data_IF_153344107167
#
_entry.id   IF_153344107167
#
_cell.length_a   1.000
_cell.length_b   1.000
_cell.length_c   1.000
_cell.angle_alpha   90.00
_cell.angle_beta   90.00
_cell.angle_gamma   90.00
#
_symmetry.space_group_name_H-M   'P 1'
#
loop_
_entity.id
_entity.type
_entity.pdbx_description
1 polymer ?
#
# COMPACT_ATOMS: atom_id res chain seq x y z
N UNK A 1 44.51 -41.42 -12.15
CA UNK A 1 44.04 -41.03 -10.33
C UNK A 1 44.15 -39.54 -10.35
N UNK A 2 44.79 -38.46 -10.84
CA UNK A 2 44.68 -37.41 -10.58
C UNK A 2 43.75 -36.52 -11.59
N UNK A 3 43.18 -36.78 -12.62
CA UNK A 3 42.00 -36.59 -13.06
C UNK A 3 40.92 -36.17 -12.51
N UNK A 4 40.44 -37.61 -12.02
CA UNK A 4 39.75 -38.16 -11.10
C UNK A 4 39.25 -36.70 -9.99
N UNK A 5 40.33 -36.75 -9.31
CA UNK A 5 40.63 -35.40 -8.34
C UNK A 5 40.08 -33.99 -8.70
N UNK A 6 40.72 -33.96 -9.80
CA UNK A 6 40.87 -32.52 -10.54
C UNK A 6 39.15 -32.43 -10.81
N UNK A 7 38.25 -33.67 -11.62
CA UNK A 7 36.96 -33.41 -11.61
C UNK A 7 36.07 -33.42 -10.31
N UNK A 8 36.44 -34.06 -9.17
CA UNK A 8 35.72 -33.75 -7.98
C UNK A 8 35.86 -32.03 -7.86
N UNK A 9 37.23 -32.00 -7.80
CA UNK A 9 37.07 -30.07 -7.04
C UNK A 9 36.58 -29.21 -7.27
N UNK A 10 36.35 -29.29 -9.47
CA UNK A 10 35.91 -28.57 -9.99
C UNK A 10 34.31 -28.91 -9.68
N UNK A 11 33.85 -30.17 -9.29
CA UNK A 11 32.46 -30.54 -9.00
C UNK A 11 32.15 -29.41 -8.13
N UNK A 12 32.40 -30.06 -6.62
CA UNK A 12 32.86 -29.50 -5.51
C UNK A 12 32.66 -27.79 -5.49
N UNK A 13 33.58 -27.03 -6.09
CA UNK A 13 33.69 -25.74 -6.61
C UNK A 13 32.16 -25.02 -7.42
N UNK A 14 31.24 -25.94 -8.18
CA UNK A 14 30.34 -25.51 -9.13
C UNK A 14 29.42 -25.58 -8.10
N UNK A 15 29.06 -25.96 -7.54
CA UNK A 15 28.26 -26.38 -6.24
C UNK A 15 28.25 -25.32 -5.18
N UNK A 16 29.58 -25.15 -4.86
CA UNK A 16 29.13 -24.22 -3.99
C UNK A 16 29.19 -22.80 -4.60
N UNK A 17 29.17 -22.31 -5.60
CA UNK A 17 29.12 -21.27 -6.10
C UNK A 17 27.67 -21.37 -6.10
N UNK A 18 26.48 -22.30 -7.02
CA UNK A 18 25.45 -22.39 -7.41
C UNK A 18 24.74 -22.39 -6.29
N UNK A 19 25.42 -22.91 -4.87
CA UNK A 19 24.59 -22.94 -3.68
C UNK A 19 24.57 -21.01 -2.52
N UNK A 20 25.79 -20.63 -3.21
CA UNK A 20 26.33 -19.44 -2.58
C UNK A 20 25.41 -18.48 -3.69
N UNK A 21 25.24 -18.44 -4.60
CA UNK A 21 23.59 -17.63 -5.70
C UNK A 21 22.83 -17.81 -4.91
N UNK A 22 22.41 -18.84 -4.81
CA UNK A 22 20.67 -19.18 -4.58
C UNK A 22 20.68 -18.21 -3.32
N UNK A 23 21.36 -18.97 -2.04
CA UNK A 23 21.39 -18.21 -1.17
C UNK A 23 21.47 -16.77 -0.86
N UNK A 24 22.39 -16.33 -1.66
CA UNK A 24 22.32 -14.38 -1.47
C UNK A 24 21.23 -14.00 -2.52
N UNK A 25 20.34 -14.67 -3.46
CA UNK A 25 18.90 -14.58 -4.23
C UNK A 25 17.52 -14.72 -3.22
N UNK A 26 17.82 -15.84 -2.40
CA UNK A 26 16.70 -16.20 -1.15
C UNK A 26 16.76 -14.95 0.12
N UNK A 27 18.18 -14.50 -0.13
CA UNK A 27 18.02 -13.47 0.93
C UNK A 27 17.66 -12.09 0.87
N UNK A 28 17.88 -11.92 -0.68
CA UNK A 28 17.39 -10.67 -1.57
C UNK A 28 16.00 -10.76 -1.72
N UNK A 29 15.06 -11.65 -1.58
CA UNK A 29 13.76 -11.37 -1.58
C UNK A 29 13.65 -11.65 -0.56
N UNK A 30 13.84 -12.64 0.52
CA UNK A 30 13.20 -12.35 2.22
C UNK A 30 13.42 -10.72 2.36
N UNK A 31 14.52 -9.91 2.38
CA UNK A 31 14.82 -8.67 3.08
C UNK A 31 13.56 -7.77 2.10
N UNK A 32 13.32 -7.81 0.81
CA UNK A 32 12.79 -6.88 0.48
C UNK A 32 11.30 -7.35 0.34
N UNK A 33 10.70 -8.24 1.76
CA UNK A 33 9.59 -8.41 1.88
C UNK A 33 9.10 -7.89 3.40
N UNK A 34 10.15 -8.18 3.82
CA UNK A 34 10.54 -7.62 5.44
C UNK A 34 10.50 -6.10 5.36
N UNK A 35 11.13 -5.32 4.71
CA UNK A 35 11.32 -4.15 4.57
C UNK A 35 10.22 -3.59 3.96
N UNK A 36 9.65 -4.10 3.14
CA UNK A 36 8.13 -3.69 2.64
C UNK A 36 7.15 -3.40 4.02
N UNK A 37 6.91 -4.75 4.36
CA UNK A 37 6.10 -4.91 5.55
C UNK A 37 6.60 -3.81 6.89
N UNK A 38 7.41 -3.27 7.00
CA UNK A 38 8.07 -2.55 7.88
C UNK A 38 7.89 -1.30 7.56
N UNK A 39 8.09 -0.85 6.51
CA UNK A 39 7.61 0.43 5.83
C UNK A 39 6.08 0.43 5.76
N UNK A 40 5.10 -0.50 5.46
CA UNK A 40 3.61 -0.31 5.59
C UNK A 40 3.38 -0.07 7.16
N UNK A 41 3.52 -1.05 7.80
CA UNK A 41 3.64 -0.50 9.80
C UNK A 41 3.78 0.66 10.24
N UNK A 42 5.03 1.56 9.53
CA UNK A 42 5.77 2.95 9.72
C UNK A 42 4.64 3.72 9.11
N UNK A 43 3.64 3.70 8.29
CA UNK A 43 3.24 4.25 7.23
C UNK A 43 1.49 3.98 7.96
N UNK A 44 1.18 2.58 8.81
CA UNK A 44 0.17 3.15 9.27
C UNK A 44 -0.34 3.77 10.82
N UNK A 45 1.22 4.02 11.22
CA UNK A 45 1.43 4.50 12.44
C UNK A 45 1.47 6.08 12.04
N UNK A 46 1.95 6.25 11.35
CA UNK A 46 1.82 7.93 10.81
C UNK A 46 0.51 8.03 10.73
N UNK A 47 -0.69 7.53 9.75
CA UNK A 47 -1.64 7.75 9.44
C UNK A 47 -2.63 7.71 10.90
N UNK A 48 -2.72 6.81 11.78
CA UNK A 48 -3.34 6.83 12.84
C UNK A 48 -2.73 8.29 14.03
N UNK A 49 -1.67 8.65 13.80
CA UNK A 49 -1.54 9.99 14.49
C UNK A 49 -1.58 11.09 13.68
N UNK A 50 -2.25 11.13 12.42
CA UNK A 50 -2.36 12.30 11.33
C UNK A 50 -3.87 11.99 11.82
N UNK A 51 -4.60 11.34 12.29
CA UNK A 51 -6.21 11.13 11.99
C UNK A 51 -7.05 10.69 13.30
N UNK A 52 -7.73 11.54 13.38
CA UNK A 52 -8.58 11.07 15.11
C UNK A 52 -9.22 9.76 15.28
N UNK A 53 -9.31 9.56 16.40
CA UNK A 53 -9.44 7.70 16.72
C UNK A 53 -11.09 7.34 16.05
N UNK A 54 -11.46 8.14 15.98
CA UNK A 54 -13.21 7.75 15.41
C UNK A 54 -13.07 8.05 13.73
N UNK A 55 -12.24 8.36 13.41
CA UNK A 55 -11.95 8.93 11.85
C UNK A 55 -12.13 7.30 11.36
N UNK A 56 -13.31 7.52 9.89
CA UNK A 56 -13.31 6.49 8.72
C UNK A 56 -12.02 6.59 7.36
N UNK A 57 -11.47 5.51 6.97
CA UNK A 57 -10.24 5.38 6.55
C UNK A 57 -11.00 4.99 5.03
N UNK A 58 -11.12 5.61 3.76
CA UNK A 58 -11.32 5.07 2.40
C UNK A 58 -9.60 5.25 1.90
N UNK A 59 -9.19 3.78 1.66
CA UNK A 59 -8.00 3.47 0.89
C UNK A 59 -8.40 2.57 -0.39
N UNK A 60 -6.68 2.83 -1.06
CA UNK A 60 -6.55 1.62 -2.33
C UNK A 60 -5.21 1.20 -2.16
N UNK A 61 -5.26 -0.11 -2.26
CA UNK A 61 -4.15 -0.86 -2.50
C UNK A 61 -3.38 -1.12 -1.01
N UNK A 62 -3.71 -0.58 -0.35
CA UNK A 62 -3.33 -0.97 1.34
C UNK A 62 -4.88 -1.50 2.43
N UNK A 63 -5.69 -1.48 1.63
CA UNK A 63 -6.95 -1.38 2.78
C UNK A 63 -6.53 -2.73 3.74
N UNK A 64 -6.52 -4.07 3.07
CA UNK A 64 -6.12 -5.28 3.57
C UNK A 64 -5.52 -4.92 5.06
N UNK A 65 -4.39 -4.32 4.72
CA UNK A 65 -3.11 -4.29 5.94
C UNK A 65 -3.86 -3.19 6.51
N UNK A 66 -4.76 -2.01 6.26
CA UNK A 66 -5.42 -0.64 7.56
C UNK A 66 -6.38 -1.69 8.13
N UNK A 67 -6.87 -2.25 7.74
CA UNK A 67 -8.07 -3.64 8.15
C UNK A 67 -7.64 -4.37 9.12
N UNK A 68 -6.07 -4.58 9.40
CA UNK A 68 -5.45 -5.90 10.26
C UNK A 68 -4.82 -5.00 11.47
N UNK A 69 -4.55 -3.62 10.98
CA UNK A 69 -3.01 -3.07 11.49
C UNK A 69 -3.18 -1.73 12.07
N UNK A 70 -4.73 -0.77 11.53
CA UNK A 70 -5.04 0.31 12.27
C UNK A 70 -6.33 0.53 13.02
N UNK A 71 -6.60 0.73 13.88
CA UNK A 71 -7.56 1.12 15.08
C UNK A 71 -8.66 1.98 14.32
N UNK A 72 -8.74 1.29 12.93
CA UNK A 72 -9.77 2.77 12.51
C UNK A 72 -10.57 1.72 10.66
N UNK A 73 -12.08 2.12 11.25
CA UNK A 73 -12.86 1.80 9.62
C UNK A 73 -12.37 1.74 8.98
N UNK A 74 -11.87 1.19 7.98
CA UNK A 74 -11.26 0.89 6.48
C UNK A 74 -12.08 0.08 5.74
N UNK A 75 -11.97 1.32 4.39
CA UNK A 75 -13.03 0.93 3.63
C UNK A 75 -11.93 0.76 1.72
N UNK A 76 -12.55 0.10 1.16
CA UNK A 76 -11.86 0.19 0.08
C UNK A 76 -12.36 0.75 -1.04
N UNK A 77 -11.55 1.81 -1.58
CA UNK A 77 -12.19 2.60 -2.86
C UNK A 77 -12.48 1.89 -3.93
N UNK A 78 -11.91 0.89 -4.29
CA UNK A 78 -12.44 0.20 -5.43
C UNK A 78 -13.78 -0.44 -5.59
N UNK A 79 -14.44 -1.10 -4.25
CA UNK A 79 -15.19 -0.98 -3.79
C UNK A 79 -16.59 -0.46 -3.83
N UNK A 80 -16.16 1.52 -4.09
CA UNK A 80 -17.46 2.34 -3.20
C UNK A 80 -17.96 2.31 -5.01
N UNK A 81 -19.34 3.26 -4.62
CA UNK A 81 -19.88 4.16 -5.96
C UNK A 81 -20.60 5.06 -5.32
N UNK A 82 -21.04 5.90 -5.96
CA UNK A 82 -21.71 7.08 -5.72
C UNK A 82 -22.48 6.61 -4.26
N UNK A 83 -23.32 6.42 -4.66
CA UNK A 83 -24.13 5.93 -2.97
C UNK A 83 -23.36 5.89 -1.74
N UNK A 84 -22.70 5.04 -1.88
CA UNK A 84 -21.68 4.34 -0.46
C UNK A 84 -20.94 5.67 -0.51
N UNK A 85 -20.15 6.26 -1.17
CA UNK A 85 -19.32 7.64 -1.12
C UNK A 85 -20.21 8.56 -0.56
N UNK A 86 -21.43 9.02 -0.68
CA UNK A 86 -22.15 9.74 -0.45
C UNK A 86 -22.33 9.46 1.07
N UNK A 87 -22.76 8.12 1.39
CA UNK A 87 -23.33 7.83 2.69
C UNK A 87 -22.11 7.87 3.71
N UNK A 88 -20.94 7.66 3.03
CA UNK A 88 -19.66 8.02 4.08
C UNK A 88 -19.49 9.72 4.17
N UNK A 89 -19.70 10.27 3.35
CA UNK A 89 -19.42 11.78 3.38
C UNK A 89 -20.63 11.81 4.21
N UNK A 90 -21.82 11.62 4.05
CA UNK A 90 -23.03 11.85 5.11
C UNK A 90 -22.89 11.60 6.82
N UNK A 91 -21.76 10.72 6.81
CA UNK A 91 -21.70 10.14 8.34
C UNK A 91 -21.05 11.15 9.33
N UNK A 92 -21.51 10.86 10.07
CA UNK A 92 -20.61 11.31 11.57
C UNK A 92 -19.73 11.73 11.44
N UNK A 93 -19.07 11.15 11.27
CA UNK A 93 -17.65 10.82 11.58
C UNK A 93 -16.46 11.17 10.56
N UNK A 94 -15.45 11.66 11.04
CA UNK A 94 -14.42 11.91 9.56
C UNK A 94 -13.96 11.65 9.21
N UNK A 95 -13.88 11.45 7.98
CA UNK A 95 -13.60 10.71 6.63
C UNK A 95 -11.74 11.24 5.94
N UNK A 96 -11.36 10.18 5.66
CA UNK A 96 -9.82 10.39 5.58
C UNK A 96 -9.65 9.38 3.67
N UNK A 97 -8.97 9.84 2.90
CA UNK A 97 -8.83 9.30 2.05
C UNK A 97 -7.39 9.15 2.23
N UNK A 98 -6.75 7.78 1.79
CA UNK A 98 -5.69 7.33 1.40
C UNK A 98 -5.20 7.21 -0.02
N UNK A 99 -4.46 7.77 -0.60
CA UNK A 99 -4.55 7.29 -2.33
C UNK A 99 -2.92 7.79 -2.98
N UNK A 100 -2.59 6.34 -3.57
CA UNK A 100 -1.74 7.16 -4.82
C UNK A 100 -1.88 7.72 -5.74
N UNK A 101 -2.93 9.02 -5.75
CA UNK A 101 -3.01 9.64 -7.09
C UNK A 101 -2.72 9.57 -8.49
N UNK A 102 -1.01 9.18 -8.29
CA UNK A 102 -0.52 9.36 -9.96
C UNK A 102 -0.78 7.66 -10.54
N UNK A 103 -0.47 6.97 -9.39
CA UNK A 103 -1.27 5.57 -9.92
C UNK A 103 -2.15 5.59 -9.96
N UNK A 104 -3.17 5.57 -9.37
CA UNK A 104 -5.11 5.57 -9.93
C UNK A 104 -5.54 6.47 -10.92
N UNK A 105 -4.41 7.57 -11.21
CA UNK A 105 -4.85 8.16 -12.74
C UNK A 105 -4.07 7.78 -14.06
N UNK A 106 -2.92 6.73 -13.91
CA UNK A 106 -2.29 6.32 -14.48
C UNK A 106 -2.17 4.24 -14.96
N UNK A 107 -3.08 3.68 -13.74
CA UNK A 107 -3.14 2.33 -13.62
C UNK A 107 -4.63 1.95 -14.02
N UNK A 108 -5.24 2.97 -13.04
CA UNK A 108 -6.19 2.66 -13.18
C UNK A 108 -7.22 3.31 -13.55
N UNK A 109 -6.78 4.11 -15.08
CA UNK A 109 -7.74 5.24 -15.81
C UNK A 109 -9.40 4.44 -16.58
N UNK A 110 -10.19 5.08 -15.65
CA UNK A 110 -11.35 4.68 -16.53
C UNK A 110 -12.24 3.33 -15.39
N UNK A 111 -11.31 3.52 -14.57
CA UNK A 111 -12.07 1.75 -13.53
C UNK A 111 -12.19 2.80 -11.79
N UNK A 112 -12.79 1.76 -11.12
CA UNK A 112 -13.37 2.63 -10.02
C UNK A 112 -12.63 3.77 -9.16
N UNK A 113 -10.83 3.54 -8.46
CA UNK A 113 -10.64 3.79 -8.08
C UNK A 113 -10.43 5.42 -8.11
N UNK A 114 -9.98 5.51 -9.97
CA UNK A 114 -9.85 6.68 -10.39
C UNK A 114 -10.92 7.90 -10.84
N UNK A 115 -12.41 6.70 -10.84
CA UNK A 115 -13.83 7.35 -10.81
C UNK A 115 -14.03 8.27 -9.64
N UNK A 116 -14.09 7.10 -8.51
CA UNK A 116 -14.44 7.44 -7.43
C UNK A 116 -13.21 8.75 -6.91
N UNK A 117 -12.39 8.62 -7.23
CA UNK A 117 -11.30 9.88 -6.67
C UNK A 117 -11.85 10.73 -7.64
N UNK A 118 -12.43 11.02 -8.90
CA UNK A 118 -12.56 12.49 -9.48
C UNK A 118 -13.95 12.56 -9.36
N UNK A 119 -15.02 11.77 -8.10
CA UNK A 119 -16.33 11.78 -7.81
C UNK A 119 -15.75 12.68 -6.77
N UNK A 120 -15.19 12.09 -5.88
CA UNK A 120 -15.11 13.08 -4.38
C UNK A 120 -14.35 14.53 -4.76
N UNK A 121 -13.52 14.52 -5.74
CA UNK A 121 -13.04 16.11 -6.01
C UNK A 121 -14.19 16.83 -6.40
N UNK A 122 -15.12 16.48 -7.37
CA UNK A 122 -16.01 17.29 -7.46
C UNK A 122 -17.67 17.23 -6.57
N UNK A 123 -17.53 16.50 -5.45
CA UNK A 123 -18.94 16.47 -4.32
C UNK A 123 -18.30 16.84 -2.74
N UNK A 124 -17.04 16.93 -3.13
CA UNK A 124 -16.12 17.17 -1.41
C UNK A 124 -15.39 17.80 -1.33
N UNK A 125 -14.70 18.68 -0.68
CA UNK A 125 -13.53 19.54 -0.02
C UNK A 125 -12.57 18.35 0.18
N UNK A 126 -11.61 18.07 -0.78
CA UNK A 126 -10.35 17.37 -0.47
C UNK A 126 -8.97 17.79 0.03
N UNK A 127 -8.59 18.01 1.29
CA UNK A 127 -7.37 18.85 1.69
C UNK A 127 -6.26 17.86 2.28
N UNK A 128 -5.45 18.15 1.38
CA UNK A 128 -3.80 17.20 1.68
C UNK A 128 -3.79 17.71 2.85
N UNK A 129 -3.65 16.57 4.02
CA UNK A 129 -3.03 16.35 5.45
C UNK A 129 -1.46 16.09 5.53
N UNK A 130 -1.44 15.15 4.66
CA UNK A 130 -0.15 15.11 4.32
C UNK A 130 0.69 14.00 3.00
N UNK A 131 1.41 14.29 2.98
CA UNK A 131 2.08 13.50 1.58
C UNK A 131 3.41 12.32 1.92
N UNK A 132 2.96 11.17 2.26
CA UNK A 132 3.51 10.22 2.57
C UNK A 132 4.15 9.15 1.14
N UNK A 133 4.68 9.79 0.43
CA UNK A 133 5.37 9.32 -1.11
C UNK A 133 5.35 8.00 -1.11
N UNK A 134 4.70 7.14 -2.01
CA UNK A 134 3.46 8.33 -2.90
C UNK A 134 2.36 7.86 -2.80
N UNK A 135 1.94 7.52 -1.09
CA UNK A 135 0.90 7.96 -0.77
C UNK A 135 0.35 9.12 -0.74
N UNK A 136 -0.76 9.93 -0.98
CA UNK A 136 -1.61 11.29 -0.46
C UNK A 136 -2.69 10.81 0.39
N UNK A 137 -2.49 11.73 1.88
CA UNK A 137 -3.63 11.54 2.76
C UNK A 137 -4.43 12.73 2.53
N UNK A 138 -5.31 12.58 2.30
CA UNK A 138 -6.53 13.71 2.43
C UNK A 138 -7.48 13.77 3.57
N UNK A 139 -8.22 14.98 3.89
CA UNK A 139 -9.47 14.99 4.88
C UNK A 139 -10.32 14.92 3.59
N UNK A 140 -11.26 14.42 3.57
CA UNK A 140 -12.53 14.48 3.11
C UNK A 140 -13.75 15.15 3.80
N UNK A 141 -14.16 15.79 3.44
CA UNK A 141 -15.16 16.72 3.76
C UNK A 141 -16.31 17.48 2.32
N UNK A 142 -17.82 16.96 3.57
CA UNK A 142 -18.63 17.73 2.51
C UNK A 142 -18.34 19.02 2.03
N UNK A 143 -18.94 19.20 0.42
CA UNK A 143 -18.74 20.62 0.09
C UNK A 143 -20.05 21.30 0.96
N UNK A 144 -20.09 22.48 1.07
CA UNK A 144 -20.94 23.63 1.78
C UNK A 144 -22.08 23.95 0.41
#
# INVERSE_FOLDING_TARGET
QQLRRLALVALAAYLIVGMALMARGGWALTRGFVDRKDRDLALIRQVEELTPPDAQLLAFGLTLTLQHYADRTTYELFYQDEASLSALLDAKQPLYLLLDVANAASQWTGMPPEDNYRWLQEHADLTTVADLSPLTLFEVRQAP
#
